data_IF_800851461831
#
_entry.id   IF_800851461831
#
_cell.length_a   1.000
_cell.length_b   1.000
_cell.length_c   1.000
_cell.angle_alpha   90.00
_cell.angle_beta   90.00
_cell.angle_gamma   90.00
#
_symmetry.space_group_name_H-M   'P 1'
#
loop_
_entity.id
_entity.type
_entity.pdbx_description
1 polymer ?
#
# COMPACT_ATOMS: atom_id res chain seq x y z
N UNK A 1 -9.49 -2.04 19.73
CA UNK A 1 -7.94 -1.68 19.65
C UNK A 1 -7.88 -1.80 18.22
N UNK A 2 -7.14 -0.73 17.35
CA UNK A 2 -6.12 -0.78 16.53
C UNK A 2 -5.23 -1.73 15.83
N UNK A 3 -4.96 -2.21 15.04
CA UNK A 3 -3.64 -3.08 15.24
C UNK A 3 -2.91 -1.89 14.30
N UNK A 4 -1.67 -2.42 14.61
CA UNK A 4 -0.50 -1.42 13.76
C UNK A 4 -0.71 -0.65 12.49
N UNK A 5 -0.79 -2.15 11.42
CA UNK A 5 -0.89 -2.04 10.26
C UNK A 5 -2.26 -0.74 10.09
N UNK A 6 -3.69 -0.96 10.65
CA UNK A 6 -4.48 -0.19 10.18
C UNK A 6 -3.71 1.31 10.46
N UNK A 7 -2.98 1.31 11.95
CA UNK A 7 -2.46 3.16 12.29
C UNK A 7 -1.65 3.49 11.16
N UNK A 8 -0.76 2.33 10.57
CA UNK A 8 -0.10 2.85 9.41
C UNK A 8 -0.36 3.44 8.56
N UNK A 9 -1.58 2.68 7.47
CA UNK A 9 -2.53 2.86 6.83
C UNK A 9 -2.84 4.04 7.21
N UNK A 10 -4.37 4.98 8.45
CA UNK A 10 -4.40 5.96 8.59
C UNK A 10 -3.80 6.90 8.34
N UNK A 11 -2.07 6.84 8.95
CA UNK A 11 -1.40 7.93 9.18
C UNK A 11 -0.60 8.65 7.87
N UNK A 12 -0.65 7.26 6.66
CA UNK A 12 0.19 7.51 5.48
C UNK A 12 -1.46 7.90 4.55
N UNK A 13 -2.42 7.62 4.74
CA UNK A 13 -3.40 8.51 3.76
C UNK A 13 -3.52 9.72 4.38
N UNK A 14 -3.38 10.29 5.37
CA UNK A 14 -3.29 11.60 5.82
C UNK A 14 -2.01 12.17 5.40
N UNK A 15 -0.65 11.89 5.16
CA UNK A 15 0.25 12.00 4.89
C UNK A 15 0.17 12.63 3.27
N UNK A 16 -0.44 11.15 2.29
CA UNK A 16 -0.74 11.48 0.89
C UNK A 16 -2.16 12.04 0.93
N UNK A 17 -2.54 12.85 1.46
CA UNK A 17 -3.85 13.31 0.93
C UNK A 17 -5.11 12.44 0.32
N UNK A 18 -5.13 11.40 0.99
CA UNK A 18 -5.90 10.30 0.39
C UNK A 18 -6.97 9.71 1.94
N UNK A 19 -7.07 10.90 3.02
CA UNK A 19 -7.80 10.30 3.99
C UNK A 19 -9.19 9.72 3.55
N UNK A 20 -9.69 10.58 2.90
CA UNK A 20 -11.24 10.04 2.11
C UNK A 20 -11.36 9.25 1.50
N UNK A 21 -10.28 7.94 1.40
CA UNK A 21 -10.69 6.56 1.13
C UNK A 21 -10.65 5.74 2.08
N UNK A 22 -10.97 4.86 1.49
CA UNK A 22 -11.41 3.79 2.67
C UNK A 22 -10.55 2.33 2.15
N UNK A 23 -9.25 1.98 2.72
CA UNK A 23 -8.56 1.05 2.55
C UNK A 23 -8.26 0.08 3.82
N UNK A 24 -8.22 -0.49 2.83
CA UNK A 24 -8.56 -2.35 3.86
C UNK A 24 -7.49 -2.87 3.61
N UNK A 25 -7.32 -4.32 4.24
CA UNK A 25 -6.31 -5.01 4.08
C UNK A 25 -6.76 -6.69 4.00
N UNK A 26 -6.03 -7.60 3.18
CA UNK A 26 -6.85 -9.19 3.31
C UNK A 26 -5.70 -10.17 3.33
N UNK A 27 -5.48 -11.04 3.90
CA UNK A 27 -4.57 -12.14 3.46
C UNK A 27 -5.16 -13.18 2.66
N UNK A 28 -4.42 -13.11 1.31
CA UNK A 28 -4.31 -14.20 0.87
C UNK A 28 -3.48 -15.56 0.57
N UNK A 29 -4.20 -16.76 0.48
CA UNK A 29 -3.81 -18.12 0.53
C UNK A 29 -2.68 -17.79 -0.63
N UNK A 30 -1.54 -18.29 -0.32
CA UNK A 30 -0.39 -18.23 -1.70
C UNK A 30 -0.78 -19.04 -2.78
N UNK A 31 -1.23 -19.94 -2.61
CA UNK A 31 -2.19 -21.41 -3.25
C UNK A 31 -2.99 -20.60 -4.77
N UNK A 32 -3.52 -19.49 -4.01
CA UNK A 32 -4.46 -18.64 -4.86
C UNK A 32 -3.61 -17.30 -5.99
N UNK A 33 -2.18 -17.58 -5.98
CA UNK A 33 -1.88 -16.50 -6.48
C UNK A 33 -0.93 -17.24 -7.70
N UNK A 34 -0.28 -16.49 -8.87
CA UNK A 34 0.44 -16.59 -9.56
C UNK A 34 1.35 -16.01 -9.30
N UNK A 35 2.89 -16.44 -8.74
CA UNK A 35 3.76 -15.28 -8.76
C UNK A 35 4.78 -15.35 -10.16
N UNK A 36 4.82 -13.96 -10.71
CA UNK A 36 5.54 -13.84 -11.66
C UNK A 36 7.28 -13.37 -11.34
N UNK A 37 7.52 -14.48 -10.61
CA UNK A 37 9.51 -14.42 -10.35
C UNK A 37 9.62 -13.50 -9.01
N UNK A 38 8.31 -13.37 -8.21
CA UNK A 38 8.25 -13.12 -6.63
C UNK A 38 8.64 -14.23 -5.58
N UNK A 39 8.88 -14.10 -4.67
CA UNK A 39 8.90 -15.02 -3.78
C UNK A 39 7.44 -14.42 -2.59
N UNK A 40 6.55 -13.46 -2.93
CA UNK A 40 5.40 -12.93 -1.92
C UNK A 40 5.03 -12.23 -3.13
N UNK A 41 3.38 -11.84 -2.69
CA UNK A 41 2.44 -11.29 -3.56
C UNK A 41 2.44 -10.11 -2.48
N UNK A 42 2.24 -8.62 -2.53
CA UNK A 42 1.54 -7.75 -2.00
C UNK A 42 1.13 -6.91 -3.21
N UNK A 43 -0.29 -6.41 -3.38
CA UNK A 43 -1.15 -5.56 -4.25
C UNK A 43 -2.31 -4.83 -3.94
N UNK A 44 -2.85 -3.89 -4.60
CA UNK A 44 -3.79 -3.26 -4.51
C UNK A 44 -4.49 -3.47 -5.50
N UNK A 45 -6.31 -3.62 -4.86
CA UNK A 45 -7.87 -3.66 -6.25
C UNK A 45 -8.25 -2.10 -5.49
N UNK A 46 -8.38 -1.30 -6.50
CA UNK A 46 -8.44 0.54 -6.67
C UNK A 46 -9.98 0.15 -7.03
N UNK A 47 -11.17 0.24 -6.43
CA UNK A 47 -12.85 0.95 -6.99
C UNK A 47 -12.80 2.65 -6.81
N UNK A 48 -12.64 3.24 -7.80
CA UNK A 48 -12.37 4.46 -8.12
C UNK A 48 -13.82 5.41 -7.51
N UNK A 49 -15.18 4.30 -8.17
CA UNK A 49 -16.44 4.78 -8.10
C UNK A 49 -16.98 5.22 -6.06
N UNK A 50 -16.08 4.21 -5.44
CA UNK A 50 -16.33 4.11 -3.85
C UNK A 50 -15.38 4.61 -3.09
N UNK A 51 -14.53 4.83 -3.83
CA UNK A 51 -13.19 5.23 -2.91
C UNK A 51 -12.57 4.43 -1.64
N UNK A 52 -12.31 3.11 -2.55
CA UNK A 52 -11.86 1.64 -1.86
C UNK A 52 -11.25 1.06 -2.14
N UNK A 53 -10.47 0.85 -1.34
CA UNK A 53 -8.85 0.07 -1.86
C UNK A 53 -9.01 -1.10 -0.57
N UNK A 54 -8.62 -2.26 -1.22
CA UNK A 54 -8.69 -3.55 -0.66
C UNK A 54 -6.79 -3.70 -1.14
N UNK A 55 -5.85 -4.07 0.33
CA UNK A 55 -4.55 -4.48 -0.34
C UNK A 55 -4.37 -5.83 0.14
N UNK A 56 -4.27 -6.49 -1.13
CA UNK A 56 -4.00 -8.18 -0.64
C UNK A 56 -2.30 -8.81 -0.50
N UNK A 57 -2.20 -9.50 0.37
CA UNK A 57 -1.15 -10.28 0.66
C UNK A 57 -1.08 -11.27 1.38
N UNK A 58 0.20 -12.24 0.98
CA UNK A 58 0.14 -12.95 1.65
C UNK A 58 1.30 -12.90 2.67
N UNK A 59 2.20 -12.27 2.69
CA UNK A 59 3.08 -11.69 3.56
C UNK A 59 2.84 -10.86 4.86
N UNK A 60 3.12 -10.65 5.72
CA UNK A 60 3.22 -9.88 6.36
C UNK A 60 3.67 -8.40 6.16
N UNK A 61 2.55 -7.14 6.19
CA UNK A 61 2.65 -6.24 5.58
C UNK A 61 3.91 -5.11 6.31
N UNK A 62 4.80 -4.36 5.72
CA UNK A 62 5.80 -3.42 6.02
C UNK A 62 5.24 -2.09 5.59
N UNK A 63 5.61 -0.91 6.41
CA UNK A 63 5.48 0.09 6.21
C UNK A 63 5.78 0.42 4.43
N UNK A 64 6.67 0.09 3.99
CA UNK A 64 7.03 0.32 2.97
C UNK A 64 5.90 -0.49 1.89
N UNK A 65 5.63 -1.52 2.14
CA UNK A 65 4.76 -1.93 1.01
C UNK A 65 3.35 -1.05 1.24
N UNK A 66 3.04 -0.68 2.19
CA UNK A 66 1.79 -0.13 2.69
C UNK A 66 1.86 1.29 2.21
N UNK A 67 2.94 1.97 1.52
CA UNK A 67 3.59 3.16 1.08
C UNK A 67 3.26 3.02 -0.56
N UNK A 68 3.49 2.15 -0.96
CA UNK A 68 4.14 1.64 -2.15
C UNK A 68 2.60 1.60 -2.64
N UNK A 69 1.83 1.08 -1.95
CA UNK A 69 0.44 0.50 -2.61
C UNK A 69 -0.71 1.87 -2.32
N UNK A 70 -0.64 2.38 -1.83
CA UNK A 70 -0.66 3.85 -1.35
C UNK A 70 -0.67 5.06 -1.99
N UNK A 71 0.81 4.67 -2.87
CA UNK A 71 1.31 5.80 -3.82
C UNK A 71 0.24 5.43 -5.14
N UNK A 72 0.56 4.38 -5.24
CA UNK A 72 -0.66 3.61 -6.44
C UNK A 72 -2.45 4.36 -6.32
N UNK A 73 -2.78 4.37 -5.39
CA UNK A 73 -4.18 5.24 -5.04
C UNK A 73 -4.11 6.53 -5.63
N UNK A 74 -3.01 7.39 -4.77
CA UNK A 74 -2.81 8.62 -5.23
C UNK A 74 -1.71 9.15 -6.53
N UNK A 75 -1.47 8.41 -7.00
CA UNK A 75 -0.70 8.80 -8.44
C UNK A 75 -0.96 7.29 -9.19
N UNK A 76 -2.22 7.36 -9.46
CA UNK A 76 -2.36 6.22 -9.86
C UNK A 76 -1.97 6.27 -11.77
N UNK A 77 -1.25 7.80 -12.02
CA UNK A 77 -0.84 7.45 -13.84
C UNK A 77 0.53 7.40 -13.56
N UNK A 78 1.27 6.85 -12.22
CA UNK A 78 2.82 7.00 -12.55
C UNK A 78 3.17 5.39 -12.80
N UNK A 79 4.16 5.50 -12.99
CA UNK A 79 5.09 4.19 -13.15
C UNK A 79 5.76 4.01 -12.18
N UNK A 80 5.92 2.25 -12.22
CA UNK A 80 6.38 1.26 -10.84
C UNK A 80 7.74 2.15 -10.44
N UNK A 81 8.52 2.23 -11.53
CA UNK A 81 9.74 2.64 -11.20
C UNK A 81 9.46 4.28 -10.12
N UNK A 82 9.18 5.26 -10.67
CA UNK A 82 8.28 6.72 -10.12
C UNK A 82 7.99 5.94 -8.49
N UNK A 83 6.80 5.10 -8.72
CA UNK A 83 6.29 4.66 -7.19
C UNK A 83 7.57 4.18 -6.08
N UNK A 84 8.29 3.11 -6.88
CA UNK A 84 9.21 2.65 -5.63
C UNK A 84 10.17 3.57 -5.33
N UNK A 85 10.64 4.95 -5.93
CA UNK A 85 11.33 6.23 -6.01
C UNK A 85 10.94 6.39 -4.52
N UNK A 86 9.44 7.39 -5.12
CA UNK A 86 8.73 7.84 -4.02
C UNK A 86 8.53 6.92 -2.70
N UNK A 87 8.37 5.94 -2.63
CA UNK A 87 8.16 5.17 -1.26
C UNK A 87 9.66 5.31 -0.43
N UNK A 88 10.55 5.44 -1.67
CA UNK A 88 11.77 4.99 -0.43
C UNK A 88 12.20 6.80 -0.38
N UNK A 89 11.75 7.89 -0.68
CA UNK A 89 11.88 9.02 -0.23
C UNK A 89 10.87 9.88 0.87
N UNK A 90 9.60 8.98 0.34
CA UNK A 90 8.64 9.10 1.37
C UNK A 90 9.49 8.47 3.25
N UNK A 91 9.53 7.48 3.36
CA UNK A 91 10.14 6.47 4.27
C UNK A 91 11.45 7.23 4.59
N UNK A 92 12.74 7.46 4.08
CA UNK A 92 13.34 8.36 4.48
C UNK A 92 13.27 10.01 5.35
N UNK A 93 12.38 10.93 4.42
CA UNK A 93 11.74 12.00 5.11
C UNK A 93 11.04 11.58 6.59
N UNK A 94 10.54 10.88 6.32
CA UNK A 94 9.35 10.02 8.04
C UNK A 94 11.00 9.80 8.85
N UNK A 95 11.88 8.92 8.36
CA UNK A 95 12.95 8.07 9.32
C UNK A 95 14.21 8.93 9.63
N UNK A 96 14.00 10.37 8.88
CA UNK A 96 15.58 10.96 8.33
C UNK A 96 15.98 11.54 10.05
N UNK A 97 17.36 11.22 10.19
CA UNK A 97 17.94 11.94 11.58
C UNK A 97 18.78 13.10 11.29
#
# INVERSE_FOLDING_TARGET
MKKIVDKMIDEWKDTLDISHWNITTERIDPKQVVYDGEDYFVGIAIDWDTLKGVIYHDIDLTEEAIVHELLHVRYSTEAEDWVNETTRQHLHSKYKY
#
